data_IF_845306852967
#
_entry.id   IF_845306852967
#
_cell.length_a   1.000
_cell.length_b   1.000
_cell.length_c   1.000
_cell.angle_alpha   90.00
_cell.angle_beta   90.00
_cell.angle_gamma   90.00
#
_symmetry.space_group_name_H-M   'P 1'
#
loop_
_entity.id
_entity.type
_entity.pdbx_description
1 polymer ?
#
# COMPACT_ATOMS: atom_id res chain seq x y z
N UNK A 1 5.44 -2.95 -0.17
CA UNK A 1 4.34 -3.56 0.69
C UNK A 1 4.93 -4.40 1.72
N UNK A 2 4.46 -3.44 2.90
CA UNK A 2 5.00 -4.91 4.26
C UNK A 2 4.68 -5.83 4.09
N UNK A 3 5.21 -7.03 5.08
CA UNK A 3 4.71 -7.92 4.71
C UNK A 3 4.09 -8.63 6.51
N UNK A 4 3.22 -8.54 6.60
CA UNK A 4 2.25 -9.13 8.04
C UNK A 4 2.26 -10.45 8.21
N UNK A 5 1.52 -10.88 9.43
CA UNK A 5 1.79 -12.47 9.83
C UNK A 5 0.46 -13.12 8.85
N UNK A 6 -0.67 -12.60 8.76
CA UNK A 6 -1.77 -13.47 7.72
C UNK A 6 -0.44 -13.44 6.32
N UNK A 7 -0.12 -13.00 5.80
CA UNK A 7 0.92 -13.34 4.74
C UNK A 7 1.78 -14.20 4.54
N UNK A 8 2.59 -14.10 5.71
CA UNK A 8 3.42 -14.74 6.07
C UNK A 8 2.99 -16.52 6.42
N UNK A 9 2.01 -16.64 7.24
CA UNK A 9 1.11 -18.17 7.10
C UNK A 9 0.52 -18.29 6.09
N UNK A 10 0.09 -17.36 5.49
CA UNK A 10 -0.63 -17.82 3.99
C UNK A 10 0.12 -18.41 2.83
N UNK A 11 2.04 -18.10 2.95
CA UNK A 11 3.19 -18.67 2.28
C UNK A 11 3.34 -19.67 2.67
N UNK A 12 3.59 -19.85 4.16
CA UNK A 12 3.67 -20.49 4.77
C UNK A 12 3.04 -22.45 4.07
N UNK A 13 1.36 -22.09 4.54
CA UNK A 13 0.47 -22.52 3.89
C UNK A 13 0.31 -23.51 2.71
N UNK A 14 0.98 -22.53 2.10
CA UNK A 14 0.27 -22.54 0.68
C UNK A 14 1.17 -23.36 -0.35
N UNK A 15 3.10 -22.53 0.32
CA UNK A 15 4.19 -23.18 -0.19
C UNK A 15 4.78 -24.73 0.47
N UNK A 16 4.32 -25.00 1.18
CA UNK A 16 4.74 -26.19 2.34
C UNK A 16 5.64 -25.91 3.08
N UNK A 17 6.61 -24.41 3.00
CA UNK A 17 8.15 -24.19 3.01
C UNK A 17 7.98 -23.42 4.28
N UNK A 18 8.91 -23.76 5.33
CA UNK A 18 9.09 -23.59 6.62
C UNK A 18 9.23 -21.84 6.90
N UNK A 19 10.19 -21.36 5.96
CA UNK A 19 10.31 -20.03 5.76
C UNK A 19 10.99 -19.24 7.67
N UNK A 20 12.25 -19.96 7.68
CA UNK A 20 12.66 -19.61 8.93
C UNK A 20 13.31 -18.29 9.54
N UNK A 21 12.84 -17.60 10.38
CA UNK A 21 13.17 -16.20 10.39
C UNK A 21 12.52 -15.41 9.78
N UNK A 22 11.40 -15.63 9.33
CA UNK A 22 10.64 -14.74 8.21
C UNK A 22 9.17 -14.28 9.61
N UNK A 23 9.41 -12.82 10.18
CA UNK A 23 8.28 -12.33 11.01
C UNK A 23 7.89 -11.24 10.28
N UNK A 24 6.73 -10.78 11.21
CA UNK A 24 6.26 -9.11 10.72
C UNK A 24 6.88 -8.23 11.11
N UNK A 25 7.57 -6.84 10.63
CA UNK A 25 7.54 -5.77 11.15
C UNK A 25 9.47 -5.59 10.15
N UNK A 26 9.65 -6.85 9.50
CA UNK A 26 10.91 -6.75 8.89
C UNK A 26 11.46 -6.80 7.43
N UNK A 27 9.90 -7.38 7.19
CA UNK A 27 10.10 -7.35 5.56
C UNK A 27 9.29 -6.67 4.82
N UNK A 28 9.78 -6.73 3.78
CA UNK A 28 8.79 -5.94 2.60
C UNK A 28 8.88 -7.17 1.33
N UNK A 29 7.12 -6.92 0.83
CA UNK A 29 7.14 -7.55 -0.61
C UNK A 29 7.48 -6.53 -1.67
N UNK A 30 8.45 -6.89 -2.28
CA UNK A 30 9.00 -5.70 -4.00
C UNK A 30 8.54 -6.62 -5.26
N UNK A 31 7.27 -6.69 -5.70
CA UNK A 31 7.17 -7.54 -7.03
C UNK A 31 7.22 -8.59 -6.50
N UNK A 32 7.99 -9.45 -6.56
CA UNK A 32 7.92 -11.19 -6.36
C UNK A 32 9.43 -11.54 -5.32
N UNK A 33 10.07 -10.71 -4.85
CA UNK A 33 10.82 -10.37 -3.49
C UNK A 33 10.20 -10.08 -2.13
N UNK A 34 11.23 -10.62 -1.51
CA UNK A 34 11.02 -10.99 -0.01
C UNK A 34 12.19 -10.09 0.42
N UNK A 35 12.61 -8.92 0.93
CA UNK A 35 13.69 -8.73 1.27
C UNK A 35 13.52 -7.97 2.43
N UNK A 36 14.41 -7.41 3.31
CA UNK A 36 14.40 -7.19 4.24
C UNK A 36 16.00 -5.42 4.21
N UNK A 37 16.39 -4.50 4.92
CA UNK A 37 17.36 -3.94 5.33
C UNK A 37 17.90 -4.17 6.74
N UNK A 38 18.86 -4.07 6.60
CA UNK A 38 19.59 -4.24 7.85
C UNK A 38 20.26 -2.76 8.52
N UNK A 39 20.63 -2.66 9.65
CA UNK A 39 20.58 -1.17 10.75
C UNK A 39 21.36 -0.37 10.02
N UNK A 40 21.88 -0.25 8.80
CA UNK A 40 22.84 0.35 7.62
C UNK A 40 21.78 0.48 6.66
N UNK A 41 20.64 0.18 6.89
CA UNK A 41 18.93 0.26 5.44
C UNK A 41 20.01 0.07 4.52
N UNK A 42 20.78 -0.92 4.03
CA UNK A 42 21.05 -1.73 3.30
C UNK A 42 20.24 -2.42 2.86
N UNK A 43 19.65 -2.84 1.65
CA UNK A 43 18.85 -4.18 1.11
C UNK A 43 19.52 -5.24 0.95
N UNK A 44 18.92 -6.09 1.89
CA UNK A 44 18.92 -7.54 1.87
C UNK A 44 17.81 -8.51 0.96
N UNK A 45 17.75 -9.39 0.17
CA UNK A 45 16.86 -9.94 -0.27
C UNK A 45 17.10 -11.75 -0.08
N UNK A 46 16.07 -12.19 0.37
CA UNK A 46 15.74 -13.33 0.54
C UNK A 46 15.13 -14.32 -0.23
N UNK A 47 13.97 -14.01 -0.44
CA UNK A 47 13.02 -15.24 -1.34
C UNK A 47 12.37 -14.66 -2.15
N UNK A 48 12.51 -14.94 -2.94
CA UNK A 48 11.25 -15.45 -4.53
C UNK A 48 9.87 -16.08 -4.22
N UNK A 49 8.86 -15.39 -4.56
CA UNK A 49 7.70 -15.64 -4.49
C UNK A 49 7.39 -15.88 -5.91
N UNK A 50 7.32 -16.88 -6.59
CA UNK A 50 6.35 -17.21 -7.74
C UNK A 50 5.25 -17.88 -7.67
N UNK A 51 4.20 -17.48 -8.87
CA UNK A 51 2.64 -18.33 -8.84
C UNK A 51 2.67 -18.28 -9.95
N UNK A 52 2.07 -19.52 -10.16
CA UNK A 52 1.91 -20.26 -11.49
C UNK A 52 0.90 -19.55 -12.51
N UNK A 53 1.06 -19.56 -13.40
CA UNK A 53 0.19 -19.28 -14.85
C UNK A 53 -1.47 -19.03 -14.33
N UNK A 54 -1.58 -20.30 -13.85
CA UNK A 54 -3.33 -20.29 -13.44
C UNK A 54 -3.86 -20.23 -11.92
N UNK A 55 -2.73 -19.47 -11.38
CA UNK A 55 -2.43 -19.24 -10.28
C UNK A 55 -3.21 -20.22 -8.98
N UNK A 56 -3.30 -21.39 -9.21
CA UNK A 56 -3.15 -22.56 -8.00
C UNK A 56 -2.61 -22.55 -7.27
N UNK A 57 -0.77 -22.28 -7.97
CA UNK A 57 0.24 -22.93 -7.01
C UNK A 57 1.15 -21.50 -6.52
N UNK A 58 1.64 -21.51 -5.48
CA UNK A 58 2.76 -20.72 -4.87
C UNK A 58 3.88 -21.38 -4.30
N UNK A 59 5.31 -20.89 -5.04
CA UNK A 59 6.44 -21.50 -4.57
C UNK A 59 7.08 -20.26 -4.12
N UNK A 60 7.91 -20.72 -2.93
CA UNK A 60 9.15 -19.77 -2.39
C UNK A 60 9.92 -20.20 -2.66
N UNK A 61 10.78 -19.50 -3.37
CA UNK A 61 11.91 -20.11 -3.47
C UNK A 61 13.20 -19.25 -3.00
N UNK A 62 14.70 -19.82 -2.48
CA UNK A 62 15.38 -19.24 -1.73
C UNK A 62 16.59 -18.65 -2.58
N UNK A 63 16.77 -17.23 -2.74
CA UNK A 63 17.43 -16.45 -3.63
C UNK A 63 19.14 -17.04 -3.47
N UNK A 64 19.88 -17.34 -4.71
CA UNK A 64 20.86 -17.97 -4.36
C UNK A 64 22.11 -17.05 -4.22
N UNK A 65 21.85 -16.36 -3.34
CA UNK A 65 22.92 -15.11 -2.81
C UNK A 65 22.34 -14.59 -1.40
N UNK A 66 21.47 -15.80 -0.98
CA UNK A 66 21.06 -15.78 0.50
C UNK A 66 22.36 -15.60 1.76
N UNK A 67 22.23 -14.73 2.47
CA UNK A 67 22.68 -14.68 3.67
C UNK A 67 21.69 -15.29 4.26
N UNK A 68 21.88 -16.47 5.40
CA UNK A 68 20.92 -16.43 6.08
C UNK A 68 19.96 -15.19 7.27
N UNK A 69 19.13 -15.71 7.27
CA UNK A 69 18.16 -14.08 7.88
C UNK A 69 18.55 -14.32 9.61
N UNK A 70 19.02 -15.20 10.11
CA UNK A 70 19.68 -14.85 11.54
C UNK A 70 21.01 -14.31 11.28
N UNK A 71 21.44 -14.78 10.34
CA UNK A 71 23.21 -13.83 10.32
C UNK A 71 22.87 -12.21 9.85
N UNK A 72 21.76 -11.83 9.65
CA UNK A 72 21.60 -10.15 9.12
C UNK A 72 20.90 -9.82 10.69
N UNK A 73 21.31 -8.49 10.91
CA UNK A 73 21.08 -7.88 11.99
C UNK A 73 19.88 -6.72 10.94
N UNK A 74 18.57 -6.87 10.69
CA UNK A 74 17.80 -6.39 10.13
C UNK A 74 16.71 -5.85 11.34
N UNK A 75 16.36 -4.24 10.39
CA UNK A 75 16.12 -2.77 10.93
C UNK A 75 14.26 -3.10 10.84
N UNK A 76 13.80 -2.79 11.91
CA UNK A 76 12.25 -2.63 11.87
C UNK A 76 11.73 -1.56 11.02
N UNK A 77 10.53 -1.58 10.67
CA UNK A 77 9.63 -0.73 9.89
C UNK A 77 10.06 0.33 10.83
N UNK A 78 9.79 0.57 11.81
CA UNK A 78 9.57 1.90 12.87
C UNK A 78 11.42 2.07 12.74
N UNK A 79 12.35 1.31 12.59
CA UNK A 79 13.46 2.00 12.75
C UNK A 79 14.29 2.63 11.39
N UNK A 80 13.30 2.12 10.23
CA UNK A 80 13.51 2.58 9.05
C UNK A 80 12.81 3.93 8.76
N UNK A 81 11.73 3.92 9.21
CA UNK A 81 11.03 5.06 9.09
C UNK A 81 12.02 6.52 9.76
N UNK A 82 12.08 6.12 11.14
CA UNK A 82 12.90 7.06 11.48
C UNK A 82 14.88 7.32 10.91
N UNK A 83 15.36 6.29 10.16
CA UNK A 83 16.50 6.74 9.44
C UNK A 83 15.90 7.66 8.25
N UNK A 84 14.78 7.47 7.59
CA UNK A 84 14.32 7.96 6.46
C UNK A 84 13.20 9.22 7.33
N UNK A 85 13.51 10.02 8.10
CA UNK A 85 12.50 10.76 9.09
C UNK A 85 12.38 11.77 8.04
N UNK A 86 13.83 12.38 7.70
CA UNK A 86 14.43 13.96 7.40
C UNK A 86 13.91 13.68 5.74
N UNK A 87 14.05 12.49 4.73
CA UNK A 87 13.60 12.57 3.42
C UNK A 87 12.06 12.52 3.39
N UNK A 88 11.47 11.90 4.52
CA UNK A 88 9.96 12.16 4.54
C UNK A 88 9.38 13.62 4.85
N UNK A 89 9.99 14.11 5.99
CA UNK A 89 9.78 15.55 5.67
C UNK A 89 10.06 16.09 4.55
N UNK A 90 11.02 15.81 4.04
CA UNK A 90 11.41 17.03 2.71
C UNK A 90 10.18 16.22 1.45
N UNK A 91 9.65 15.60 1.19
CA UNK A 91 8.80 14.97 0.18
C UNK A 91 7.03 15.04 0.60
N UNK A 92 6.58 15.32 2.21
CA UNK A 92 5.82 15.97 2.78
C UNK A 92 6.01 17.71 1.81
N UNK A 93 7.28 18.25 2.66
CA UNK A 93 6.85 19.51 2.28
C UNK A 93 7.22 19.80 0.64
N UNK A 94 7.18 19.14 -0.30
CA UNK A 94 7.11 19.02 -1.79
C UNK A 94 5.90 19.16 -2.27
N UNK A 95 5.15 18.21 -1.54
CA UNK A 95 3.89 17.53 -2.11
C UNK A 95 2.79 18.64 -1.80
N UNK A 96 3.18 19.58 -0.37
CA UNK A 96 2.24 20.40 -0.06
C UNK A 96 2.60 21.82 -0.96
N UNK A 97 3.82 21.89 -1.16
CA UNK A 97 4.14 22.47 -2.02
C UNK A 97 3.31 22.74 -3.57
N UNK A 98 3.51 21.68 -3.61
CA UNK A 98 3.07 21.17 -5.94
C UNK A 98 1.03 21.32 -5.22
N UNK A 99 0.69 21.00 -4.11
CA UNK A 99 -0.85 21.18 -3.84
C UNK A 99 -1.30 22.42 -4.13
N UNK A 100 -0.57 23.18 -3.08
CA UNK A 100 -0.74 24.91 -2.87
C UNK A 100 -0.90 25.68 -4.58
N UNK A 101 0.44 25.40 -4.92
CA UNK A 101 0.91 25.91 -6.44
C UNK A 101 -0.52 25.27 -7.14
N UNK A 102 -0.70 24.47 -7.66
CA UNK A 102 -1.82 23.97 -8.41
C UNK A 102 -3.43 25.15 -7.75
N UNK A 103 -3.46 24.77 -6.45
CA UNK A 103 -4.87 25.39 -5.92
C UNK A 103 -4.78 26.86 -6.35
N UNK A 104 -3.65 27.55 -6.05
CA UNK A 104 -3.73 28.71 -6.72
C UNK A 104 -3.89 29.11 -8.29
N UNK A 105 -3.51 28.11 -9.35
CA UNK A 105 -3.71 28.42 -10.39
C UNK A 105 -5.25 27.94 -11.04
N UNK A 106 -5.71 27.06 -9.81
CA UNK A 106 -7.30 26.90 -10.24
C UNK A 106 -7.84 27.28 -9.01
N UNK A 107 -7.73 28.63 -8.66
CA UNK A 107 -8.37 29.08 -7.66
C UNK A 107 -10.09 29.40 -8.10
N UNK A 108 -10.84 29.81 -9.05
CA UNK A 108 -11.71 29.79 -9.35
C UNK A 108 -13.10 27.98 -9.41
N UNK A 109 -11.94 26.66 -9.15
CA UNK A 109 -12.78 25.51 -9.28
C UNK A 109 -13.04 25.03 -7.71
N UNK A 110 -13.75 24.59 -7.50
CA UNK A 110 -14.09 23.49 -6.15
C UNK A 110 -13.38 22.61 -6.36
N UNK A 111 -12.48 22.27 -5.46
CA UNK A 111 -11.19 21.02 -5.24
C UNK A 111 -11.85 19.66 -4.99
N UNK A 112 -11.81 18.77 -5.15
CA UNK A 112 -12.34 17.17 -5.05
C UNK A 112 -11.98 16.29 -4.69
N UNK A 113 -11.32 15.71 -4.17
CA UNK A 113 -10.37 14.43 -3.99
C UNK A 113 -10.53 12.84 -4.61
N UNK A 114 -10.81 12.46 -5.38
CA UNK A 114 -11.18 11.18 -5.77
C UNK A 114 -10.55 10.50 -5.27
N UNK A 115 -11.11 9.50 -4.02
CA UNK A 115 -10.64 8.12 -3.19
C UNK A 115 -11.11 6.82 -3.38
N UNK A 116 -9.94 5.70 -3.64
CA UNK A 116 -10.39 4.21 -3.58
C UNK A 116 -10.07 3.54 -2.33
N UNK A 117 -9.75 4.25 -1.51
CA UNK A 117 -9.44 3.47 -0.04
C UNK A 117 -8.39 2.64 0.15
N UNK A 118 -7.35 2.64 -1.45
CA UNK A 118 -6.20 2.41 -1.29
C UNK A 118 -5.02 3.35 -0.74
N UNK A 119 -3.85 3.08 -0.59
CA UNK A 119 -3.38 3.87 0.58
C UNK A 119 -2.94 4.90 -0.23
N UNK A 120 -2.47 5.38 -1.69
CA UNK A 120 -2.12 6.33 -2.82
C UNK A 120 -3.01 7.37 -2.71
N UNK A 121 -4.33 6.73 -2.67
CA UNK A 121 -5.76 7.97 -2.23
C UNK A 121 -5.92 8.41 -1.49
N UNK A 122 -5.87 7.78 0.12
CA UNK A 122 -5.63 8.03 1.50
C UNK A 122 -4.92 8.99 1.42
N UNK A 123 -3.15 8.58 1.29
CA UNK A 123 -2.19 9.94 1.64
C UNK A 123 -2.55 10.85 0.48
N UNK A 124 -3.10 11.00 -0.98
CA UNK A 124 -2.96 12.30 -0.71
C UNK A 124 -4.31 13.37 -0.39
N UNK A 125 -5.58 12.17 -0.07
CA UNK A 125 -6.38 12.72 0.37
C UNK A 125 -5.73 13.69 1.50
N UNK A 126 -4.92 12.65 2.79
CA UNK A 126 -4.19 13.42 3.86
C UNK A 126 -3.47 14.52 3.86
N UNK A 127 -2.71 14.85 2.55
CA UNK A 127 -1.87 15.78 2.19
C UNK A 127 -2.87 16.78 2.09
N UNK A 128 -3.80 16.67 1.02
CA UNK A 128 -4.77 17.70 0.68
C UNK A 128 -5.49 18.45 1.95
N UNK A 129 -5.91 17.44 2.35
CA UNK A 129 -7.02 17.69 3.82
C UNK A 129 -6.11 18.90 4.92
N UNK A 130 -4.54 18.73 4.86
CA UNK A 130 -3.84 19.22 5.71
C UNK A 130 -3.76 20.68 5.35
N UNK A 131 -3.84 20.76 4.31
CA UNK A 131 -3.98 21.87 3.84
C UNK A 131 -5.28 22.77 3.71
N UNK A 132 -6.15 22.06 3.09
CA UNK A 132 -7.38 22.63 2.65
C UNK A 132 -8.59 21.30 3.77
N UNK A 133 -9.09 21.62 4.73
CA UNK A 133 -9.18 20.28 5.55
C UNK A 133 -10.31 20.10 5.20
N UNK A 134 -11.30 20.80 4.70
CA UNK A 134 -13.42 20.52 4.33
C UNK A 134 -13.21 20.21 2.86
N UNK A 135 -11.94 20.00 2.12
CA UNK A 135 -12.01 19.24 0.78
C UNK A 135 -12.96 18.22 0.91
N UNK A 136 -13.69 17.81 -0.10
CA UNK A 136 -14.81 16.88 -0.04
C UNK A 136 -14.01 15.76 -0.85
N UNK A 137 -13.94 14.32 -0.57
CA UNK A 137 -13.22 12.95 -0.83
C UNK A 137 -14.97 12.62 -1.95
N UNK A 138 -14.51 12.05 -2.90
CA UNK A 138 -15.47 10.82 -3.58
C UNK A 138 -15.07 9.85 -4.01
N UNK A 139 -15.73 8.70 -3.58
CA UNK A 139 -15.71 7.59 -3.87
C UNK A 139 -16.57 7.04 -5.22
N UNK A 140 -16.02 6.41 -5.82
CA UNK A 140 -16.91 6.34 -6.93
C UNK A 140 -17.08 4.56 -7.01
N UNK A 141 -18.14 4.19 -6.56
CA UNK A 141 -18.59 2.86 -5.83
C UNK A 141 -18.96 2.40 -7.84
N UNK A 142 -17.87 1.30 -8.08
CA UNK A 142 -17.61 0.59 -9.28
C UNK A 142 -18.96 -0.44 -9.36
N UNK A 143 -19.38 -0.83 -8.32
CA UNK A 143 -20.34 -2.12 -7.94
C UNK A 143 -18.89 -3.47 -8.13
N UNK A 144 -17.82 -3.33 -8.25
CA UNK A 144 -17.15 -4.01 -8.14
C UNK A 144 -16.19 -4.38 -7.10
N UNK A 145 -15.85 -3.12 -6.22
CA UNK A 145 -15.61 -2.72 -4.36
C UNK A 145 -15.78 -4.26 -3.91
N UNK A 146 -14.76 -4.46 -3.06
CA UNK A 146 -14.83 -5.15 -1.90
C UNK A 146 -16.22 -4.84 -1.40
N UNK A 147 -16.58 -5.30 0.16
CA UNK A 147 -17.86 -4.77 0.98
C UNK A 147 -16.68 -4.25 1.98
N UNK A 148 -15.69 -4.81 2.13
CA UNK A 148 -14.73 -3.75 3.05
C UNK A 148 -14.24 -2.34 3.03
N UNK A 149 -13.77 -2.12 1.50
CA UNK A 149 -13.37 -1.15 1.13
C UNK A 149 -14.97 0.02 0.80
N UNK A 150 -16.16 -0.59 0.23
CA UNK A 150 -17.69 0.17 0.52
C UNK A 150 -17.97 0.80 1.53
N UNK A 151 -17.43 -0.36 3.09
CA UNK A 151 -17.64 -0.04 4.74
C UNK A 151 -16.75 1.52 5.00
N UNK A 152 -15.06 1.18 4.56
CA UNK A 152 -14.50 2.20 4.80
C UNK A 152 -15.00 3.33 4.05
N UNK A 153 -15.42 3.59 2.66
CA UNK A 153 -16.06 4.70 2.41
C UNK A 153 -17.27 5.08 3.13
N UNK A 154 -17.69 4.39 3.61
CA UNK A 154 -19.28 5.02 4.76
C UNK A 154 -18.70 5.65 5.53
N UNK A 155 -17.76 5.00 6.14
CA UNK A 155 -17.40 6.05 7.86
C UNK A 155 -16.23 6.80 7.41
N UNK A 156 -15.97 7.02 5.96
CA UNK A 156 -14.45 8.35 5.89
C UNK A 156 -15.45 9.43 6.38
N UNK A 157 -14.64 10.35 6.31
CA UNK A 157 -14.70 11.77 6.80
C UNK A 157 -15.24 12.16 5.75
N UNK A 158 -16.32 13.27 5.90
CA UNK A 158 -17.14 14.23 4.53
C UNK A 158 -16.28 13.37 3.02
N UNK A 159 -16.72 12.33 3.09
CA UNK A 159 -16.53 11.57 1.29
C UNK A 159 -18.33 10.96 0.94
N UNK A 160 -18.21 11.82 0.05
CA UNK A 160 -19.46 11.26 -0.70
C UNK A 160 -19.35 9.84 -1.99
N UNK A 161 -20.42 9.22 -1.93
CA UNK A 161 -20.29 7.95 -2.75
C UNK A 161 -21.34 8.54 -3.49
N UNK A 162 -20.55 8.06 -4.82
CA UNK A 162 -20.86 7.97 -6.13
C UNK A 162 -21.70 6.73 -6.64
N UNK A 163 -22.71 6.33 -6.58
CA UNK A 163 -23.50 5.35 -6.87
C UNK A 163 -23.99 4.95 -8.42
N UNK A 164 -23.21 3.84 -9.21
CA UNK A 164 -23.97 4.16 -10.83
C UNK A 164 -25.38 3.69 -10.58
N UNK A 165 -26.22 4.44 -11.92
CA UNK A 165 -27.56 4.16 -11.97
C UNK A 165 -27.79 2.51 -12.02
N UNK A 166 -26.64 1.84 -12.45
CA UNK A 166 -27.08 0.42 -12.95
C UNK A 166 -25.81 -0.52 -12.32
N UNK A 167 -25.51 -1.72 -11.80
CA UNK A 167 -24.24 -2.33 -11.24
C UNK A 167 -23.24 -2.84 -12.43
N UNK A 168 -22.31 -2.79 -12.51
CA UNK A 168 -21.60 -3.72 -13.26
C UNK A 168 -21.96 -4.77 -14.15
N UNK A 169 -22.26 -5.90 -13.34
CA UNK A 169 -23.59 -7.35 -14.07
C UNK A 169 -24.38 -6.71 -14.76
N UNK A 170 -25.01 -5.83 -14.31
CA UNK A 170 -26.80 -5.32 -15.09
C UNK A 170 -26.37 -4.42 -16.28
N UNK A 171 -24.83 -4.27 -16.80
CA UNK A 171 -24.53 -3.78 -18.05
C UNK A 171 -23.89 -5.07 -18.83
N UNK A 172 -23.69 -6.23 -18.25
CA UNK A 172 -23.01 -6.65 -18.62
C UNK A 172 -24.39 -8.07 -19.60
N UNK A 173 -25.51 -8.21 -18.96
CA UNK A 173 -26.27 -8.86 -18.95
C UNK A 173 -27.41 -8.42 -20.39
N UNK A 174 -27.18 -6.96 -20.69
CA UNK A 174 -28.34 -5.99 -21.66
C UNK A 174 -27.54 -6.22 -22.88
#
# INVERSE_FOLDING_TARGET
NPIYDEYITFLRSTSGEKLPGLMEGYFWLDKQIIKGFDLQGQEHKFYRVKVSDNLETIEVVKLKNYNNISEVALSSWERLIELRKEHLIQLEANSLNLIREKMKKFKDFTPIIPVSMGKDSMLTCHLVRKLYPNTKAIFNNTSLDCADTYMMAKQFPNCEIMNPDRGFYQYIET
#
